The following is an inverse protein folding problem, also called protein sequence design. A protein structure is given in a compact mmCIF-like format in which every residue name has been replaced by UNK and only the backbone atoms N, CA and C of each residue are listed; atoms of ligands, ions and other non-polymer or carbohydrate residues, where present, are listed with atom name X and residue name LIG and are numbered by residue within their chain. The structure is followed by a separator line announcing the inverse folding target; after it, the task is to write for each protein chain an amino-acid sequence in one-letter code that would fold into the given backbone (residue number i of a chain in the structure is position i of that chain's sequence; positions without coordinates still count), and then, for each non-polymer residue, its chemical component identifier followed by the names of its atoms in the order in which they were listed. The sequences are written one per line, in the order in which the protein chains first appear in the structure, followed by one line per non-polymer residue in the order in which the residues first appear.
data_IF_321649880185
#
_entry.id   IF_321649880185
#
_cell.length_a   1.000
_cell.length_b   1.000
_cell.length_c   1.000
_cell.angle_alpha   90.00
_cell.angle_beta   90.00
_cell.angle_gamma   90.00
#
_symmetry.space_group_name_H-M   'P 1'
#
loop_
_entity.id
_entity.type
_entity.pdbx_description
1 polymer ?
#
# COMPACT_ATOMS: atom_id res chain seq x y z
N UNK A 1 -4.66 16.53 -23.28
CA UNK A 1 -5.30 17.19 -22.15
C UNK A 1 -6.49 18.01 -21.67
N UNK A 2 -7.48 17.99 -21.46
CA UNK A 2 -7.65 19.54 -21.01
C UNK A 2 -7.23 19.48 -19.53
N UNK A 3 -6.76 21.11 -19.36
CA UNK A 3 -5.74 21.35 -17.95
C UNK A 3 -7.00 20.95 -16.30
N UNK A 4 -6.40 20.03 -16.02
CA UNK A 4 -7.41 19.85 -14.34
C UNK A 4 -7.59 21.01 -13.75
N UNK A 5 -8.60 21.76 -13.29
CA UNK A 5 -8.90 22.73 -12.29
C UNK A 5 -8.32 22.48 -10.86
N UNK A 6 -8.40 21.41 -10.37
CA UNK A 6 -6.98 20.81 -8.76
C UNK A 6 -6.13 19.96 -9.21
N UNK A 7 -5.41 20.47 -9.03
CA UNK A 7 -3.45 20.12 -9.35
C UNK A 7 -3.14 19.75 -7.76
N UNK A 8 -2.05 19.25 -7.15
CA UNK A 8 -1.54 19.49 -6.18
C UNK A 8 -0.90 20.90 -5.69
N UNK A 9 -0.47 21.11 -7.23
CA UNK A 9 0.16 22.63 -7.67
C UNK A 9 -0.71 23.82 -6.75
N UNK A 10 -2.62 23.75 -7.73
CA UNK A 10 -3.54 24.40 -7.36
C UNK A 10 -3.80 24.33 -5.66
N UNK A 11 -3.37 23.38 -4.80
CA UNK A 11 -4.12 23.50 -3.52
C UNK A 11 -2.87 23.22 -2.63
N UNK A 12 -1.70 22.21 -2.59
CA UNK A 12 -1.02 22.23 -1.34
C UNK A 12 0.41 23.20 -1.84
N UNK A 13 -0.03 22.92 -3.20
CA UNK A 13 1.65 23.82 -3.36
C UNK A 13 1.04 25.53 -3.71
N UNK A 14 0.51 26.11 -3.10
CA UNK A 14 -0.11 27.37 -2.41
C UNK A 14 1.08 27.87 -1.21
N UNK A 15 1.30 26.55 -0.58
CA UNK A 15 1.85 26.76 1.06
C UNK A 15 2.92 25.56 0.44
N UNK A 16 3.10 25.39 0.27
CA UNK A 16 4.29 23.72 -0.22
C UNK A 16 5.15 23.71 -1.16
N UNK A 17 6.08 24.03 -1.54
CA UNK A 17 6.62 23.81 -3.19
C UNK A 17 7.05 22.68 -3.10
N UNK A 18 7.72 21.95 -3.99
CA UNK A 18 8.00 20.38 -4.47
C UNK A 18 9.31 20.09 -3.76
N UNK A 19 9.93 21.00 -3.07
CA UNK A 19 11.37 21.32 -2.52
C UNK A 19 10.79 20.94 -0.78
N UNK A 20 9.63 20.70 -0.74
CA UNK A 20 8.83 20.77 0.77
C UNK A 20 9.99 19.32 1.50
N UNK A 21 9.38 18.09 0.79
CA UNK A 21 10.73 17.12 1.18
C UNK A 21 11.88 17.02 0.55
N UNK A 22 12.58 17.77 0.15
CA UNK A 22 13.55 17.69 -0.27
C UNK A 22 14.88 17.08 0.39
N UNK A 23 15.20 15.65 -0.24
CA UNK A 23 16.32 14.54 -0.04
C UNK A 23 15.82 13.66 0.34
N UNK A 24 14.18 13.70 0.24
CA UNK A 24 13.52 12.32 0.08
C UNK A 24 12.93 11.88 -0.74
N UNK A 25 13.22 10.58 -1.64
CA UNK A 25 12.99 10.15 -2.64
C UNK A 25 11.82 8.79 -2.18
N UNK A 26 11.60 8.51 -0.96
CA UNK A 26 11.08 7.41 -0.68
C UNK A 26 9.97 7.73 0.05
N UNK A 27 8.68 7.27 0.30
CA UNK A 27 7.72 7.24 0.86
C UNK A 27 6.95 6.06 0.77
N UNK A 28 6.90 5.76 2.46
CA UNK A 28 6.38 4.29 3.12
C UNK A 28 4.44 4.92 3.07
N UNK A 29 3.64 3.94 2.39
CA UNK A 29 2.12 4.63 2.29
C UNK A 29 1.36 2.91 2.97
N UNK A 30 1.00 3.20 4.82
CA UNK A 30 0.00 2.41 5.65
C UNK A 30 -1.31 2.40 5.50
N UNK A 31 -1.53 1.18 4.33
CA UNK A 31 -3.29 1.12 4.63
C UNK A 31 -3.79 0.62 6.02
N UNK A 32 -3.55 1.37 6.75
CA UNK A 32 -3.66 0.25 8.48
C UNK A 32 -2.63 1.37 9.22
N UNK A 33 -3.46 1.42 11.13
CA UNK A 33 -2.83 2.30 12.15
C UNK A 33 -0.89 1.73 11.61
N UNK A 34 -0.28 3.27 12.32
CA UNK A 34 1.53 2.73 12.39
C UNK A 34 1.90 1.42 12.77
N UNK A 35 2.63 0.08 12.38
CA UNK A 35 3.14 -1.14 13.28
C UNK A 35 3.89 -0.23 14.52
N UNK A 36 3.97 -1.40 15.57
CA UNK A 36 4.74 -0.49 16.74
C UNK A 36 6.33 -0.94 16.12
N UNK A 37 6.90 -1.64 14.82
CA UNK A 37 8.22 -1.80 14.35
C UNK A 37 8.58 -0.08 14.33
N UNK A 38 7.64 0.86 14.00
CA UNK A 38 8.34 2.25 13.69
C UNK A 38 8.92 2.83 14.88
N UNK A 39 8.75 2.32 16.14
CA UNK A 39 9.25 3.17 17.37
C UNK A 39 10.61 2.65 17.44
N UNK A 40 11.48 1.94 17.00
CA UNK A 40 12.72 1.11 16.51
C UNK A 40 13.64 2.74 15.84
N UNK A 41 12.98 3.31 15.33
CA UNK A 41 13.82 4.52 14.10
C UNK A 41 13.86 6.00 14.69
N UNK A 42 14.53 6.62 14.83
CA UNK A 42 14.64 7.72 15.21
C UNK A 42 13.29 8.43 14.19
N UNK A 43 12.91 9.04 14.50
CA UNK A 43 10.94 10.21 13.54
C UNK A 43 10.98 11.29 13.89
N UNK A 44 11.28 12.04 13.23
CA UNK A 44 10.39 13.77 13.46
C UNK A 44 8.60 13.52 12.93
N UNK A 45 8.10 14.66 13.53
CA UNK A 45 6.55 14.52 13.13
C UNK A 45 6.75 16.15 12.17
N UNK A 46 6.00 15.73 11.12
CA UNK A 46 5.47 16.88 10.44
C UNK A 46 4.46 17.73 11.46
N UNK A 47 4.67 19.37 11.29
CA UNK A 47 3.64 20.16 11.82
C UNK A 47 2.47 20.95 11.39
N UNK A 48 2.95 20.81 9.66
CA UNK A 48 1.92 21.06 8.89
C UNK A 48 0.83 20.20 8.28
N UNK A 49 0.40 20.84 7.78
CA UNK A 49 -0.41 20.10 6.93
C UNK A 49 -0.03 19.70 5.66
N UNK A 50 0.56 19.38 4.95
CA UNK A 50 1.18 19.28 4.27
C UNK A 50 0.24 18.32 2.82
N UNK A 51 -0.56 17.58 3.51
CA UNK A 51 -1.42 16.50 2.62
C UNK A 51 -2.84 16.77 2.61
N UNK A 52 -3.55 16.82 1.59
CA UNK A 52 -5.00 17.55 1.80
C UNK A 52 -5.80 16.54 3.13
N UNK A 53 -5.90 15.28 2.44
CA UNK A 53 -6.16 14.27 3.45
C UNK A 53 -5.62 13.37 4.54
N UNK A 54 -4.54 13.73 5.13
CA UNK A 54 -3.91 12.79 5.97
C UNK A 54 -3.40 14.61 7.27
N UNK A 55 -3.44 13.93 8.16
CA UNK A 55 -3.87 14.87 9.51
C UNK A 55 -2.00 14.40 9.85
N UNK A 56 -1.52 16.04 10.28
CA UNK A 56 -0.13 16.39 10.44
C UNK A 56 0.39 15.11 11.23
N UNK A 57 -0.18 13.84 12.21
CA UNK A 57 0.26 13.10 12.71
C UNK A 57 0.17 11.80 12.12
N UNK A 58 -0.41 11.51 11.63
CA UNK A 58 -0.16 10.41 10.48
C UNK A 58 0.85 10.80 9.56
N UNK A 59 1.95 11.76 9.26
CA UNK A 59 3.06 12.33 8.33
C UNK A 59 4.11 12.06 9.61
N UNK A 60 5.18 10.87 8.78
CA UNK A 60 6.54 11.65 9.71
C UNK A 60 7.47 11.37 8.95
N UNK A 61 8.88 11.49 8.69
CA UNK A 61 9.90 11.22 8.37
C UNK A 61 11.15 10.87 9.31
N UNK A 62 11.04 9.31 9.00
CA UNK A 62 11.80 8.13 9.74
C UNK A 62 13.09 8.25 9.15
N UNK A 63 14.21 8.11 9.38
CA UNK A 63 15.69 7.83 9.47
C UNK A 63 16.37 6.88 9.76
N UNK A 64 17.02 5.70 9.03
CA UNK A 64 17.84 4.63 9.05
C UNK A 64 18.92 4.88 8.35
N UNK A 65 20.48 4.69 9.17
CA UNK A 65 21.84 4.85 8.58
C UNK A 65 21.74 5.98 8.19
N UNK A 66 21.54 6.99 7.97
CA UNK A 66 21.52 8.56 7.38
C UNK A 66 20.50 8.52 6.27
N UNK A 67 19.69 7.59 5.70
CA UNK A 67 18.45 7.89 4.70
C UNK A 67 17.11 7.92 5.46
N UNK A 68 16.50 9.40 5.29
CA UNK A 68 15.42 9.88 5.43
C UNK A 68 14.24 8.63 4.76
N UNK A 69 13.11 8.72 4.87
CA UNK A 69 11.61 8.01 4.05
C UNK A 69 10.45 9.10 4.66
N UNK A 70 9.61 9.63 4.02
CA UNK A 70 8.40 9.73 4.37
C UNK A 70 7.50 8.77 4.96
N UNK A 71 7.01 8.84 6.16
CA UNK A 71 6.16 7.59 6.40
C UNK A 71 4.43 8.31 6.37
N UNK A 72 4.00 7.59 6.10
CA UNK A 72 2.54 7.64 5.80
C UNK A 72 1.67 6.59 6.64
N UNK A 73 0.65 6.98 7.34
CA UNK A 73 -0.32 6.01 8.11
C UNK A 73 -1.44 6.47 7.86
N UNK A 74 -2.50 5.35 7.79
CA UNK A 74 -3.97 5.79 7.69
C UNK A 74 -4.66 6.19 6.73
N UNK A 75 -3.82 6.03 5.46
CA UNK A 75 -4.14 6.10 4.11
C UNK A 75 -5.38 5.63 3.85
N UNK A 76 -6.65 5.76 3.94
CA UNK A 76 -7.84 4.43 4.02
C UNK A 76 -8.25 5.17 2.95
N UNK A 77 -8.93 4.03 1.67
CA UNK A 77 -9.84 4.52 0.42
C UNK A 77 -9.52 5.05 -0.49
N UNK A 78 -9.55 4.59 -1.29
CA UNK A 78 -9.57 5.47 -2.79
C UNK A 78 -9.28 6.61 -3.19
N UNK A 79 -10.49 7.70 -2.31
CA UNK A 79 -9.85 9.14 -2.63
C UNK A 79 -8.62 9.74 -1.96
N UNK A 80 -8.83 8.91 -0.33
CA UNK A 80 -7.55 9.53 0.07
C UNK A 80 -5.83 9.19 -0.85
N UNK A 81 -6.21 7.66 -0.98
CA UNK A 81 -5.03 7.16 -1.76
C UNK A 81 -4.42 8.03 -2.66
N UNK A 82 -5.55 8.03 -4.02
CA UNK A 82 -4.89 8.88 -4.96
C UNK A 82 -4.67 10.21 -5.16
N UNK A 83 -5.20 11.54 -3.99
CA UNK A 83 -5.06 12.32 -3.58
C UNK A 83 -3.89 12.03 -3.09
N UNK A 84 -3.05 11.29 -2.04
CA UNK A 84 -1.99 11.59 -1.65
C UNK A 84 -0.84 10.57 -2.15
N UNK A 85 -1.17 9.53 -3.42
CA UNK A 85 0.05 9.87 -4.44
C UNK A 85 -0.30 11.25 -5.23
N UNK A 86 -0.82 11.84 -5.83
CA UNK A 86 -0.87 12.69 -6.83
C UNK A 86 -0.02 13.76 -5.79
N UNK A 87 0.07 13.65 -4.80
CA UNK A 87 0.46 15.05 -3.86
C UNK A 87 2.30 14.46 -3.23
N UNK A 88 2.30 13.02 -3.38
CA UNK A 88 3.56 13.01 -3.05
C UNK A 88 4.80 13.15 -4.23
N UNK A 89 3.64 12.61 -5.81
CA UNK A 89 4.27 13.13 -7.31
C UNK A 89 4.87 14.73 -7.29
N UNK A 90 3.66 15.13 -6.98
CA UNK A 90 4.12 16.99 -6.74
C UNK A 90 5.49 17.22 -5.56
N UNK A 91 5.78 16.68 -4.38
CA UNK A 91 6.57 16.79 -3.92
C UNK A 91 7.95 15.59 -4.03
N UNK A 92 8.08 15.22 -5.13
CA UNK A 92 9.84 14.71 -6.14
C UNK A 92 9.70 13.20 -5.49
N UNK A 93 8.81 12.75 -4.70
CA UNK A 93 8.74 11.47 -4.11
C UNK A 93 8.89 10.78 -5.42
N UNK A 94 9.89 9.36 -5.63
CA UNK A 94 9.74 8.63 -6.86
C UNK A 94 9.64 7.14 -6.42
N UNK A 95 9.06 6.78 -5.22
CA UNK A 95 9.04 5.60 -4.97
C UNK A 95 8.29 5.44 -4.01
N UNK A 96 6.61 4.91 -4.13
CA UNK A 96 5.98 4.42 -3.06
C UNK A 96 5.94 3.04 -2.52
N UNK A 97 6.37 2.69 -1.22
CA UNK A 97 6.28 1.49 -0.89
C UNK A 97 4.62 1.15 0.33
N UNK A 98 4.01 0.55 -0.08
CA UNK A 98 2.53 0.41 0.38
C UNK A 98 2.49 -0.92 1.12
N UNK A 99 1.74 -0.82 2.40
CA UNK A 99 2.02 -1.86 3.18
C UNK A 99 0.37 -1.43 3.93
N UNK A 100 -0.15 -2.69 4.14
CA UNK A 100 -1.71 -3.25 4.57
C UNK A 100 -2.30 -4.59 4.97
N UNK A 101 -3.40 -4.80 4.58
CA UNK A 101 -4.03 -5.93 5.28
C UNK A 101 -4.52 -6.25 3.95
N UNK A 102 -5.13 -7.75 4.04
CA UNK A 102 -6.39 -7.93 2.85
C UNK A 102 -6.55 -9.04 3.46
N UNK A 103 -8.16 -9.42 3.25
CA UNK A 103 -8.85 -11.01 3.25
C UNK A 103 -8.30 -11.76 1.99
N UNK A 104 -7.97 -12.78 2.11
CA UNK A 104 -7.66 -14.06 1.50
C UNK A 104 -8.87 -14.57 0.91
N UNK A 105 -8.70 -14.75 -0.70
CA UNK A 105 -10.01 -15.47 -0.73
C UNK A 105 -9.78 -17.33 -0.85
N UNK A 106 -9.28 -17.94 0.13
CA UNK A 106 -9.13 -19.09 0.19
C UNK A 106 -8.63 -20.06 -1.09
N UNK A 107 -7.94 -19.22 -2.07
CA UNK A 107 -7.07 -20.19 -2.99
C UNK A 107 -5.52 -20.10 -2.94
N UNK A 108 -5.19 -20.73 -3.81
CA UNK A 108 -3.67 -20.94 -3.24
C UNK A 108 -3.05 -19.60 -4.51
N UNK A 109 -1.80 -18.95 -4.17
CA UNK A 109 -1.04 -18.35 -5.24
C UNK A 109 -0.70 -18.95 -5.92
N UNK A 110 0.13 -18.19 -7.31
CA UNK A 110 0.69 -18.51 -8.35
C UNK A 110 1.50 -19.56 -8.31
N UNK A 111 2.04 -19.91 -6.96
CA UNK A 111 3.23 -20.70 -6.95
C UNK A 111 2.32 -21.91 -6.25
N UNK A 112 1.48 -22.14 -6.07
CA UNK A 112 0.40 -23.56 -5.65
C UNK A 112 0.53 -23.50 -4.06
N UNK A 113 1.35 -22.84 -3.16
CA UNK A 113 1.56 -22.35 -2.01
C UNK A 113 -0.03 -21.97 -1.47
N UNK A 114 -0.87 -21.86 -0.67
CA UNK A 114 -2.20 -21.21 -0.47
C UNK A 114 -1.64 -20.16 1.20
N UNK A 115 -2.82 -19.31 0.24
CA UNK A 115 -2.72 -18.10 1.03
C UNK A 115 -3.62 -17.55 2.17
N UNK A 116 -2.64 -18.85 3.49
CA UNK A 116 -3.47 -18.60 4.81
C UNK A 116 -3.54 -17.31 5.29
N UNK A 117 -3.77 -17.15 6.61
CA UNK A 117 -4.01 -16.14 8.05
C UNK A 117 -2.41 -16.11 8.35
N UNK A 118 -2.27 -14.43 8.32
CA UNK A 118 -0.68 -14.14 8.40
C UNK A 118 -0.25 -14.16 7.53
N UNK A 119 -0.59 -14.87 6.52
CA UNK A 119 0.42 -15.39 5.12
C UNK A 119 1.02 -13.61 4.59
N UNK A 120 2.05 -13.35 4.22
CA UNK A 120 3.23 -12.00 3.44
C UNK A 120 2.44 -12.27 1.77
N UNK A 121 1.82 -11.22 1.31
CA UNK A 121 1.70 -11.43 0.52
C UNK A 121 2.57 -10.24 -0.51
N UNK A 122 2.21 -10.06 -2.01
CA UNK A 122 3.46 -8.95 -2.77
C UNK A 122 2.32 -8.91 -4.05
N UNK A 123 1.55 -8.33 -3.79
CA UNK A 123 0.78 -7.38 -5.33
C UNK A 123 1.51 -7.12 -6.24
N UNK A 124 1.27 -8.30 -7.34
CA UNK A 124 2.19 -7.65 -8.62
C UNK A 124 0.87 -7.28 -9.65
N UNK A 125 -0.27 -7.43 -9.37
CA UNK A 125 -1.45 -6.38 -10.28
C UNK A 125 -2.76 -6.59 -9.11
N UNK A 126 -3.29 -5.40 -9.40
CA UNK A 126 -5.08 -5.26 -9.09
C UNK A 126 -6.31 -5.49 -10.36
N UNK A 127 -7.39 -6.38 -9.76
CA UNK A 127 -8.18 -6.52 -10.26
C UNK A 127 -9.11 -4.90 -9.84
N UNK A 128 -9.54 -4.06 -10.74
CA UNK A 128 -10.46 -2.68 -10.22
C UNK A 128 -12.00 -2.78 -10.14
N UNK A 129 -12.26 -2.85 -9.02
CA UNK A 129 -13.60 -2.86 -8.90
C UNK A 129 -14.48 -1.48 -7.62
N UNK A 130 -13.38 -0.96 -7.41
CA UNK A 130 -13.78 0.58 -6.94
C UNK A 130 -14.35 1.82 -8.10
N UNK A 131 -14.68 2.66 -7.20
CA UNK A 131 -15.09 3.71 -7.70
C UNK A 131 -13.77 4.92 -8.10
N UNK A 132 -12.86 4.95 -7.93
CA UNK A 132 -11.57 5.82 -7.84
C UNK A 132 -10.83 5.60 -9.32
N UNK A 133 -10.53 4.27 -9.41
CA UNK A 133 -9.11 3.90 -10.69
C UNK A 133 -10.22 4.14 -11.59
N UNK A 134 -11.80 4.39 -11.96
CA UNK A 134 -11.94 4.69 -13.69
C UNK A 134 -11.58 5.91 -13.67
N UNK A 135 -11.15 6.78 -13.07
CA UNK A 135 -10.66 7.99 -12.94
C UNK A 135 -9.44 8.43 -13.36
N UNK A 136 -8.55 7.17 -13.36
CA UNK A 136 -7.41 7.22 -13.55
C UNK A 136 -6.67 6.38 -14.84
N UNK A 137 -7.47 5.29 -15.19
CA UNK A 137 -7.50 3.96 -16.25
C UNK A 137 -8.85 3.72 -16.36
N UNK A 138 -8.94 2.90 -17.41
CA UNK A 138 -9.90 2.67 -17.95
C UNK A 138 -9.98 0.77 -18.12
N UNK A 139 -8.55 0.79 -17.54
CA UNK A 139 -8.10 -0.74 -17.91
C UNK A 139 -9.01 -1.46 -16.09
N UNK A 140 -8.95 -2.51 -16.30
CA UNK A 140 -9.99 -3.40 -15.54
C UNK A 140 -8.96 -4.41 -14.41
N UNK A 141 -7.44 -4.51 -14.70
CA UNK A 141 -6.17 -5.09 -14.47
C UNK A 141 -5.33 -4.14 -14.09
N UNK A 142 -5.13 -3.11 -13.18
CA UNK A 142 -3.79 -2.42 -13.31
C UNK A 142 -2.40 -3.17 -12.29
N UNK A 143 -1.58 -3.35 -13.08
CA UNK A 143 -0.34 -3.48 -12.78
C UNK A 143 0.66 -2.68 -11.61
N UNK A 144 1.24 -3.56 -11.00
CA UNK A 144 2.67 -2.42 -10.13
C UNK A 144 3.47 -1.84 -10.64
N UNK A 145 4.62 -1.71 -10.38
CA UNK A 145 5.91 -1.17 -11.01
C UNK A 145 6.57 -2.95 -10.90
N UNK A 146 6.63 -3.25 -12.40
CA UNK A 146 7.73 -4.75 -12.53
C UNK A 146 8.69 -4.91 -11.95
N UNK A 147 9.54 -3.72 -11.89
CA UNK A 147 10.65 -3.71 -11.13
C UNK A 147 10.83 -3.68 -9.83
N UNK A 148 9.82 -2.57 -8.94
CA UNK A 148 9.76 -3.17 -7.82
C UNK A 148 8.97 -4.18 -6.99
N UNK A 149 8.38 -4.66 -7.59
CA UNK A 149 7.65 -5.97 -7.68
C UNK A 149 8.97 -6.92 -7.88
N UNK A 150 9.80 -7.07 -8.83
CA UNK A 150 10.93 -7.80 -8.86
C UNK A 150 12.21 -8.08 -7.72
N UNK A 151 12.60 -6.19 -6.90
CA UNK A 151 13.18 -5.92 -6.64
C UNK A 151 13.14 -6.37 -5.00
N UNK A 152 11.27 -6.56 -4.78
CA UNK A 152 10.66 -6.80 -3.14
C UNK A 152 11.32 -8.53 -3.32
N UNK A 153 10.66 -9.13 -4.54
CA UNK A 153 11.00 -10.75 -5.03
C UNK A 153 12.24 -11.41 -4.15
N UNK A 154 13.63 -10.32 -4.59
CA UNK A 154 14.79 -10.91 -4.69
C UNK A 154 15.69 -10.25 -3.53
N UNK A 155 15.28 -9.33 -2.92
CA UNK A 155 15.77 -8.68 -1.47
C UNK A 155 14.93 -9.00 0.26
N UNK A 156 13.78 -9.81 -0.28
CA UNK A 156 12.93 -10.05 0.54
C UNK A 156 13.40 -11.43 1.69
N UNK A 157 13.86 -10.66 3.36
CA UNK A 157 14.47 -10.39 4.53
C UNK A 157 13.34 -11.23 5.17
N UNK A 158 12.18 -10.99 5.14
CA UNK A 158 11.19 -11.52 6.31
C UNK A 158 11.26 -13.26 6.59
N UNK A 159 10.58 -13.25 8.00
CA UNK A 159 10.42 -14.80 8.54
C UNK A 159 10.15 -15.42 7.78
N UNK A 160 8.72 -15.10 6.93
CA UNK A 160 7.93 -16.07 5.72
C UNK A 160 8.33 -15.79 4.14
N UNK A 161 7.80 -17.09 3.56
CA UNK A 161 8.07 -16.37 2.28
C UNK A 161 6.62 -15.32 1.94
N UNK A 162 7.57 -14.21 1.14
CA UNK A 162 6.40 -13.72 0.72
C UNK A 162 5.98 -14.32 -0.81
N UNK A 163 4.69 -14.25 -1.16
CA UNK A 163 3.42 -15.06 -2.25
C UNK A 163 3.30 -13.93 -3.40
N UNK A 164 3.44 -13.67 -4.11
CA UNK A 164 2.61 -12.93 -5.55
C UNK A 164 1.75 -13.11 -5.61
N UNK A 165 0.66 -12.24 -5.69
CA UNK A 165 -0.49 -12.43 -5.70
C UNK A 165 -1.33 -11.31 -7.28
N UNK A 166 -2.61 -11.58 -7.18
CA UNK A 166 -3.41 -10.39 -7.86
C UNK A 166 -4.40 -10.07 -6.41
N UNK A 167 -4.42 -8.92 -6.44
CA UNK A 167 -5.33 -8.34 -5.41
C UNK A 167 -7.28 -8.03 -6.00
N UNK A 168 -7.71 -8.22 -5.65
CA UNK A 168 -9.23 -7.54 -5.75
C UNK A 168 -9.58 -6.15 -5.22
N UNK A 169 -9.73 -5.04 -5.52
CA UNK A 169 -9.88 -3.44 -4.96
C UNK A 169 -10.87 -3.49 -4.77
N UNK A 170 -11.88 -3.31 -3.51
CA UNK A 170 -13.64 -3.28 -3.48
C UNK A 170 -13.67 -2.08 -2.15
N UNK A 171 -14.34 -1.32 -2.44
CA UNK A 171 -14.58 0.07 -1.49
C UNK A 171 -15.58 -0.19 0.06
N UNK A 172 -16.08 -1.09 -0.60
CA UNK A 172 -17.15 -1.75 0.55
C UNK A 172 -16.78 -2.76 1.44
N UNK A 173 -15.93 -2.86 2.25
CA UNK A 173 -15.29 -4.18 2.80
C UNK A 173 -17.30 -4.95 3.35
N UNK A 174 -18.20 -4.22 4.10
CA UNK A 174 -19.24 -5.07 4.76
C UNK A 174 -20.25 -5.08 3.53
N UNK A 175 -19.94 -5.38 2.68
CA UNK A 175 -21.10 -5.82 0.79
C UNK A 175 -20.28 -6.80 0.06
N UNK A 176 -19.23 -7.18 0.96
CA UNK A 176 -18.79 -8.51 0.01
C UNK A 176 -19.73 -9.72 0.34
N UNK A 177 -20.35 -10.05 -0.96
CA UNK A 177 -21.11 -11.19 -1.11
C UNK A 177 -20.59 -12.56 -1.95
N UNK A 178 -20.87 -13.34 -1.40
CA UNK A 178 -20.35 -14.89 -1.79
C UNK A 178 -20.15 -15.06 -3.46
N UNK A 179 -21.58 -13.94 -4.09
CA UNK A 179 -21.01 -14.03 -5.46
C UNK A 179 -19.97 -13.17 -5.91
N UNK A 180 -19.65 -11.93 -4.85
CA UNK A 180 -18.49 -11.10 -5.80
C UNK A 180 -17.83 -11.64 -5.34
N UNK A 181 -17.13 -12.93 -4.55
CA UNK A 181 -15.73 -13.08 -3.88
C UNK A 181 -15.95 -14.27 -4.86
N UNK A 182 -16.80 -14.71 -5.63
CA UNK A 182 -16.42 -15.93 -6.44
C UNK A 182 -16.10 -15.31 -7.95
N UNK A 183 -16.56 -14.11 -7.88
CA UNK A 183 -15.92 -13.61 -9.18
C UNK A 183 -14.93 -13.14 -9.60
N UNK A 184 -14.35 -12.44 -7.81
CA UNK A 184 -12.55 -12.07 -7.57
C UNK A 184 -11.77 -13.63 -8.16
N UNK A 185 -12.29 -14.76 -7.18
CA UNK A 185 -11.55 -15.89 -7.46
C UNK A 185 -11.74 -16.03 -9.17
N UNK A 186 -12.85 -16.23 -9.60
CA UNK A 186 -13.07 -16.06 -11.00
C UNK A 186 -11.71 -15.20 -12.25
N UNK A 187 -11.86 -14.18 -11.62
CA UNK A 187 -10.67 -12.87 -11.94
C UNK A 187 -9.17 -13.41 -11.42
N UNK A 188 -8.67 -14.91 -10.79
CA UNK A 188 -7.98 -14.77 -10.60
C UNK A 188 -7.42 -13.89 -9.57
N UNK A 189 -8.16 -13.58 -9.19
CA UNK A 189 -7.65 -13.02 -7.42
C UNK A 189 -7.37 -13.80 -6.22
N UNK A 190 -6.55 -13.49 -5.52
CA UNK A 190 -6.08 -14.17 -4.21
C UNK A 190 -6.12 -13.61 -3.33
N UNK A 191 -6.36 -12.78 -3.26
CA UNK A 191 -6.70 -11.76 -1.71
C UNK A 191 -7.68 -10.66 -2.50
N UNK A 192 -8.11 -9.85 -1.53
CA UNK A 192 -9.24 -8.77 -1.31
C UNK A 192 -8.83 -7.59 -0.88
N UNK A 193 -8.90 -7.02 -0.84
CA UNK A 193 -8.57 -5.18 -0.20
C UNK A 193 -9.32 -4.13 -0.43
N UNK A 194 -9.20 -2.36 -0.29
CA UNK A 194 -9.26 -1.72 -0.60
C UNK A 194 -8.78 -0.48 -1.14
N UNK A 195 -7.60 -1.14 -1.61
CA UNK A 195 -5.89 -0.24 -1.98
C UNK A 195 -5.27 -0.41 -3.30
N UNK A 196 -5.32 -1.35 -3.59
CA UNK A 196 -4.14 -1.63 -4.44
C UNK A 196 -4.36 -0.97 -5.92
N UNK A 197 -5.56 -1.30 -6.60
CA UNK A 197 -5.81 -1.08 -7.92
C UNK A 197 -5.61 1.11 -8.02
N UNK A 198 -6.20 1.36 -7.28
CA UNK A 198 -6.31 3.39 -7.34
C UNK A 198 -4.93 3.41 -7.19
N UNK A 199 -4.43 2.96 -6.03
CA UNK A 199 -2.86 3.13 -6.02
C UNK A 199 -2.04 3.08 -7.30
N UNK A 200 -2.23 2.28 -7.62
CA UNK A 200 -1.65 1.89 -9.04
C UNK A 200 -1.65 2.90 -10.42
N UNK A 201 -2.79 2.71 -10.37
CA UNK A 201 -3.87 3.58 -11.60
C UNK A 201 -3.39 5.22 -10.95
N UNK A 202 -3.25 5.86 -9.94
CA UNK A 202 -2.90 7.24 -9.71
C UNK A 202 -0.98 7.54 -9.95
N UNK A 203 -0.75 6.39 -9.75
CA UNK A 203 0.79 6.10 -9.50
C UNK A 203 1.08 6.27 -11.22
N UNK A 204 0.76 5.49 -11.88
CA UNK A 204 1.04 5.63 -13.52
C UNK A 204 0.59 6.94 -13.97
N UNK A 205 -0.64 7.98 -13.49
CA UNK A 205 -0.54 8.61 -14.68
C UNK A 205 -1.02 10.11 -13.91
N UNK A 206 -0.49 10.40 -12.63
CA UNK A 206 -0.27 11.11 -11.75
C UNK A 206 -0.25 12.79 -12.36
N UNK A 207 -0.68 13.82 -12.02
CA UNK A 207 -0.70 15.05 -12.42
C UNK A 207 0.44 15.60 -12.42
N UNK A 208 1.37 15.32 -11.82
CA UNK A 208 2.39 16.38 -11.41
C UNK A 208 3.80 15.99 -12.69
N UNK A 209 3.08 14.99 -14.08
CA UNK A 209 3.79 14.45 -14.71
C UNK A 209 4.75 13.55 -14.41
N UNK A 210 5.70 13.30 -13.30
CA UNK A 210 6.73 12.28 -12.77
C UNK A 210 6.49 10.90 -12.58
N UNK A 211 7.60 10.33 -12.59
CA UNK A 211 7.43 8.96 -12.47
C UNK A 211 7.49 8.14 -10.96
N UNK A 212 6.12 8.06 -10.64
CA UNK A 212 6.35 7.42 -9.40
C UNK A 212 6.18 5.91 -9.41
N UNK A 213 6.64 5.36 -9.02
CA UNK A 213 7.41 3.64 -8.59
C UNK A 213 6.57 3.19 -7.90
N UNK A 214 5.43 2.36 -7.79
CA UNK A 214 4.83 1.88 -6.47
C UNK A 214 4.45 0.23 -6.33
N UNK A 215 4.82 0.12 -5.15
CA UNK A 215 4.85 -1.78 -5.20
C UNK A 215 4.02 -1.35 -3.82
N UNK A 216 3.16 -2.83 -3.77
CA UNK A 216 2.18 -3.11 -2.13
C UNK A 216 2.46 -4.23 -1.84
N UNK A 217 3.16 -4.78 -0.35
CA UNK A 217 2.73 -5.65 0.27
C UNK A 217 1.82 -5.62 1.56
N UNK A 218 1.52 -6.94 2.16
CA UNK A 218 1.05 -6.88 2.79
C UNK A 218 0.65 -8.48 3.59
N UNK A 219 -0.23 -8.35 4.84
CA UNK A 219 -0.70 -9.62 5.04
C UNK A 219 -1.70 -10.20 5.44
N UNK A 220 -2.37 -11.23 5.21
CA UNK A 220 -3.05 -11.41 5.11
C UNK A 220 -4.07 -11.55 6.76
N UNK A 221 -5.15 -11.17 6.96
CA UNK A 221 -5.94 -10.94 8.16
C UNK A 221 -7.09 -11.56 8.66
N UNK A 222 -7.35 -11.96 7.27
CA UNK A 222 -9.11 -12.91 7.51
C UNK A 222 -8.99 -13.61 5.86
N UNK A 223 -9.61 -14.68 6.25
CA UNK A 223 -9.94 -15.83 5.00
C UNK A 223 -11.63 -15.95 5.33
N UNK A 224 -11.77 -15.94 3.72
CA UNK A 224 -12.83 -16.72 3.35
C UNK A 224 -13.04 -17.91 2.56
N UNK A 225 -13.61 -18.78 3.04
CA UNK A 225 -12.62 -20.36 3.28
C UNK A 225 -13.96 -20.44 1.96
N UNK A 226 -14.24 -21.43 0.70
CA UNK A 226 -14.67 -21.86 -0.04
C UNK A 226 -16.01 -21.85 0.46
N UNK A 227 -16.09 -22.64 1.54
CA UNK A 227 -17.42 -23.23 1.86
C UNK A 227 -18.12 -21.77 3.05
N UNK A 228 -17.68 -20.60 2.66
CA UNK A 228 -17.86 -19.66 3.03
C UNK A 228 -17.76 -19.43 4.59
N UNK A 229 -17.23 -19.95 4.80
CA UNK A 229 -16.69 -19.96 6.56
C UNK A 229 -15.54 -18.67 7.00
N UNK A 230 -15.36 -17.53 7.43
CA UNK A 230 -14.73 -16.65 7.66
C UNK A 230 -13.94 -16.97 9.16
N UNK A 231 -12.38 -17.19 8.73
CA UNK A 231 -11.57 -16.86 9.71
C UNK A 231 -10.98 -15.58 9.72
N UNK A 232 -11.32 -14.44 10.97
CA UNK A 232 -10.66 -13.49 10.92
C UNK A 232 -9.72 -12.87 12.45
N UNK A 233 -8.35 -12.77 11.89
CA UNK A 233 -7.68 -12.26 13.35
C UNK A 233 -7.80 -11.18 13.64
N UNK A 234 -8.46 -10.39 12.89
CA UNK A 234 -8.71 -8.98 13.08
C UNK A 234 -10.31 -9.03 14.35
N UNK A 235 -10.94 -9.26 13.81
CA UNK A 235 -12.31 -9.33 14.77
C UNK A 235 -11.73 -10.15 15.97
N UNK A 236 -10.96 -11.36 15.78
CA UNK A 236 -10.40 -12.29 16.97
C UNK A 236 -9.74 -10.79 18.12
N UNK A 237 -8.68 -10.27 17.51
CA UNK A 237 -8.24 -9.00 18.28
C UNK A 237 -9.12 -7.67 18.24
N UNK A 238 -10.15 -7.47 17.69
CA UNK A 238 -11.39 -6.91 18.47
C UNK A 238 -11.69 -6.86 19.55
N UNK A 239 -12.06 -8.30 19.04
CA UNK A 239 -13.40 -9.35 20.29
C UNK A 239 -12.51 -9.30 22.16
N UNK A 240 -11.22 -10.08 21.35
CA UNK A 240 -10.47 -10.92 22.74
C UNK A 240 -9.23 -9.93 23.08
N UNK A 241 -8.69 -8.63 22.68
CA UNK A 241 -7.48 -8.37 22.61
C UNK A 241 -6.27 -9.27 22.13
N UNK A 242 -5.08 -8.76 21.81
CA UNK A 242 -3.87 -8.99 20.98
C UNK A 242 -3.63 -10.50 21.69
N UNK A 243 -4.15 -12.07 21.66
CA UNK A 243 -4.03 -13.30 21.64
C UNK A 243 -4.07 -14.31 20.48
N UNK A 244 -2.70 -14.20 19.87
CA UNK A 244 -2.45 -14.88 18.54
C UNK A 244 -1.56 -14.51 18.14
N UNK A 245 -1.72 -14.47 16.38
CA UNK A 245 -1.28 -13.85 15.16
C UNK A 245 -1.64 -12.36 15.48
N UNK A 246 -0.77 -11.78 15.59
CA UNK A 246 -1.37 -10.13 14.79
C UNK A 246 -1.04 -9.13 13.92
N UNK A 247 -1.89 -9.32 12.76
CA UNK A 247 -1.64 -9.40 11.88
C UNK A 247 -0.90 -7.90 11.55
N UNK A 248 -1.64 -6.88 12.50
CA UNK A 248 -0.84 -5.32 12.46
C UNK A 248 0.68 -5.26 13.21
N UNK A 249 0.94 -6.26 13.91
CA UNK A 249 2.43 -6.63 14.73
C UNK A 249 3.20 -7.05 12.90
N UNK A 250 2.48 -8.35 12.31
CA UNK A 250 3.41 -8.62 11.23
C UNK A 250 3.59 -7.77 9.69
N UNK A 251 2.57 -6.75 9.94
CA UNK A 251 2.87 -5.48 9.01
C UNK A 251 4.22 -4.80 9.40
N UNK A 252 4.85 -5.19 10.67
CA UNK A 252 6.25 -4.58 11.33
C UNK A 252 7.25 -5.15 10.22
N UNK A 253 6.98 -6.37 10.13
CA UNK A 253 8.20 -6.67 9.48
C UNK A 253 8.11 -6.54 8.17
N UNK A 254 7.44 -5.84 7.23
CA UNK A 254 7.17 -5.39 5.80
C UNK A 254 7.85 -4.07 5.84
N UNK A 255 7.49 -2.86 7.08
CA UNK A 255 8.20 -1.68 6.94
C UNK A 255 9.91 -1.85 7.54
N UNK A 256 10.31 -2.99 8.48
CA UNK A 256 11.46 -3.34 8.75
C UNK A 256 12.40 -3.68 7.26
N UNK A 257 12.00 -4.36 6.49
CA UNK A 257 12.44 -4.80 5.27
C UNK A 257 12.21 -3.53 4.12
N UNK A 258 11.44 -2.78 4.50
CA UNK A 258 11.22 -1.17 3.60
C UNK A 258 12.53 -0.85 4.08
N UNK A 259 12.15 -0.25 5.07
CA UNK A 259 13.18 0.56 5.86
C UNK A 259 14.88 0.28 5.79
N UNK A 260 14.96 -0.86 6.02
CA UNK A 260 16.49 -1.43 6.53
C UNK A 260 17.36 -1.73 5.45
N UNK A 261 16.16 -2.72 4.29
CA UNK A 261 16.98 -3.15 3.19
C UNK A 261 16.37 -2.59 1.79
N UNK A 262 14.80 -2.37 1.07
CA UNK A 262 14.79 -2.19 0.46
C UNK A 262 15.18 -0.42 -0.54
N UNK A 263 14.47 0.44 0.77
CA UNK A 263 14.90 1.85 0.63
C UNK A 263 16.55 2.00 0.27
N UNK A 264 17.25 1.19 0.58
CA UNK A 264 18.78 1.83 0.42
C UNK A 264 18.74 0.89 -0.93
N UNK A 265 18.25 -0.02 -1.28
CA UNK A 265 18.89 -0.31 -2.99
C UNK A 265 18.33 0.36 -3.82
N UNK A 266 17.51 1.10 -3.78
CA UNK A 266 16.84 1.73 -4.40
C UNK A 266 17.44 2.94 -4.57
N UNK A 267 18.56 3.87 -3.47
CA UNK A 267 18.96 4.65 -3.67
C UNK A 267 20.18 4.30 -4.35
N UNK A 268 21.27 3.37 -3.93
CA UNK A 268 22.22 2.57 -4.47
C UNK A 268 22.54 2.92 -6.27
N UNK A 269 20.91 2.18 -6.30
CA UNK A 269 21.07 2.27 -8.24
C UNK A 269 20.81 3.34 -9.19
N UNK A 270 20.72 4.14 -8.29
CA UNK A 270 20.36 6.06 -8.95
C UNK A 270 22.02 6.56 -9.10
N UNK A 271 22.46 6.06 -10.37
CA UNK A 271 23.55 7.15 -11.21
C UNK A 271 23.69 8.26 -10.95
#
# INVERSE_FOLDING_TARGET
MAPFHLTPQTLVGRRFGPDTFDGIRIALMGFCPPPAAFGRYPRDRTRDQHFIHLAPESVRIVTHGGLPVLSLSHVYGGPVASATVEELAWYGIEHVLAYGLAGGLGVGAATGETLGMGAFYLVQDALARDGTTPHYSEASVIPADPGLVEQVRVAWTGPDPILPVRAATNDAIYRESDAMLDRFRAGGCHVVNLDSAHLYAASLVNSAGRRLRTVQCGVVSDVVERDGSLLSALAEMLAKGATGVNPLDKTGEIVRFYIETLSRRLIDKIP
#
